data_IF_966055798062
#
_entry.id   IF_966055798062
#
_cell.length_a   1.000
_cell.length_b   1.000
_cell.length_c   1.000
_cell.angle_alpha   90.00
_cell.angle_beta   90.00
_cell.angle_gamma   90.00
#
_symmetry.space_group_name_H-M   'P 1'
#
loop_
_entity.id
_entity.type
_entity.pdbx_description
1 polymer ?
#
# COMPACT_ATOMS: atom_id res chain seq x y z
N UNK A 1 8.09 -22.48 9.88
CA UNK A 1 8.74 -21.32 10.66
C UNK A 1 8.82 -20.31 9.56
N UNK A 2 7.97 -19.65 10.47
CA UNK A 2 7.82 -18.05 9.97
C UNK A 2 8.79 -17.39 9.44
N UNK A 3 8.90 -16.22 8.98
CA UNK A 3 9.69 -15.12 8.62
C UNK A 3 9.83 -14.04 9.59
N UNK A 4 9.01 -14.24 10.72
CA UNK A 4 8.97 -13.25 11.55
C UNK A 4 7.09 -12.60 11.06
N UNK A 5 6.50 -12.82 10.01
CA UNK A 5 5.43 -11.72 9.67
C UNK A 5 4.33 -11.90 9.80
N UNK A 6 3.14 -11.51 9.71
CA UNK A 6 2.05 -11.56 10.62
C UNK A 6 0.90 -10.61 9.79
N UNK A 7 0.22 -11.47 8.50
CA UNK A 7 -0.47 -10.58 7.73
C UNK A 7 0.31 -10.30 6.58
N UNK A 8 1.27 -9.39 6.12
CA UNK A 8 2.01 -8.70 5.23
C UNK A 8 2.64 -6.94 5.65
N UNK A 9 4.20 -6.65 5.11
CA UNK A 9 4.38 -5.69 5.69
C UNK A 9 3.71 -4.82 6.28
N UNK A 10 2.71 -4.53 5.85
CA UNK A 10 1.68 -3.04 5.83
C UNK A 10 1.25 -3.38 7.20
N UNK A 11 0.48 -4.81 7.42
CA UNK A 11 0.51 -4.90 8.62
C UNK A 11 1.06 -5.25 9.59
N UNK A 12 2.55 -4.90 9.35
CA UNK A 12 3.47 -5.62 10.67
C UNK A 12 3.04 -4.50 11.93
N UNK A 13 2.93 -3.61 11.43
CA UNK A 13 3.49 -2.13 12.58
C UNK A 13 2.34 -2.38 13.33
N UNK A 14 0.99 -2.31 12.88
CA UNK A 14 0.07 -2.23 14.05
C UNK A 14 -0.17 -3.95 14.27
N UNK A 15 -0.04 -4.77 14.07
CA UNK A 15 0.31 -6.35 14.75
C UNK A 15 1.53 -6.16 15.78
N UNK A 16 2.74 -5.13 15.80
CA UNK A 16 3.66 -5.37 16.87
C UNK A 16 2.82 -4.65 18.00
N UNK A 17 2.40 -3.28 17.47
CA UNK A 17 1.50 -2.43 18.87
C UNK A 17 0.43 -3.54 19.53
N UNK A 18 -0.18 -4.31 18.73
CA UNK A 18 -1.25 -5.02 19.69
C UNK A 18 -0.99 -6.38 20.33
N UNK A 19 0.44 -7.00 19.76
CA UNK A 19 1.17 -8.24 20.43
C UNK A 19 1.70 -7.43 21.91
N UNK A 20 2.38 -6.62 21.40
CA UNK A 20 2.93 -5.89 22.72
C UNK A 20 1.98 -5.81 23.43
N UNK A 21 1.20 -5.20 23.21
CA UNK A 21 -0.27 -4.74 24.13
C UNK A 21 -0.55 -6.21 25.14
N UNK A 22 -0.80 -6.99 24.44
CA UNK A 22 -1.46 -8.16 24.79
C UNK A 22 -0.43 -9.37 25.21
N UNK A 23 0.54 -9.16 25.16
CA UNK A 23 1.90 -9.62 26.04
C UNK A 23 1.16 -11.35 27.22
N UNK A 24 0.22 -10.98 27.43
CA UNK A 24 -0.48 -12.13 28.36
C UNK A 24 -1.40 -13.39 28.38
N UNK A 25 -1.69 -13.30 26.92
CA UNK A 25 -2.68 -13.69 26.37
C UNK A 25 -2.99 -14.90 25.18
N UNK A 26 -0.90 -14.55 24.88
CA UNK A 26 -0.41 -15.38 23.92
C UNK A 26 0.21 -16.64 24.48
N UNK A 27 0.35 -16.82 25.33
CA UNK A 27 0.98 -18.48 26.28
C UNK A 27 0.29 -19.25 25.71
N UNK A 28 0.71 -20.30 25.62
CA UNK A 28 2.44 -21.12 25.91
C UNK A 28 2.84 -20.90 24.54
N UNK A 29 2.38 -20.03 23.56
CA UNK A 29 2.93 -19.55 21.58
C UNK A 29 3.68 -18.33 22.27
N UNK A 30 4.94 -18.75 22.29
CA UNK A 30 6.07 -17.43 22.28
C UNK A 30 5.92 -17.03 21.14
N UNK A 31 6.09 -15.62 20.66
CA UNK A 31 6.18 -14.98 19.55
C UNK A 31 7.46 -14.21 19.78
N UNK A 32 8.27 -14.43 18.97
CA UNK A 32 9.89 -13.86 17.92
C UNK A 32 9.39 -12.10 18.15
N UNK A 33 9.41 -11.42 18.82
CA UNK A 33 9.17 -9.84 18.75
C UNK A 33 10.41 -9.50 18.13
N UNK A 34 11.53 -9.97 17.87
CA UNK A 34 13.29 -9.29 17.81
C UNK A 34 13.03 -9.93 16.27
N UNK A 35 12.78 -10.91 16.31
CA UNK A 35 12.50 -11.62 14.52
C UNK A 35 11.19 -10.62 13.68
N UNK A 36 10.24 -10.55 14.64
CA UNK A 36 9.45 -9.41 13.84
C UNK A 36 9.98 -8.39 13.54
N UNK A 37 10.31 -7.39 14.46
CA UNK A 37 10.97 -6.02 14.25
C UNK A 37 12.01 -5.49 13.44
N UNK A 38 12.92 -6.75 12.83
CA UNK A 38 13.70 -6.85 12.50
C UNK A 38 13.18 -6.91 10.74
N UNK A 39 12.06 -7.29 10.58
CA UNK A 39 11.37 -7.64 9.36
C UNK A 39 10.81 -6.19 8.85
N UNK A 40 10.07 -6.02 9.85
CA UNK A 40 9.67 -4.03 9.96
C UNK A 40 10.36 -2.68 9.56
N UNK A 41 12.12 -3.39 10.34
CA UNK A 41 13.21 -2.29 10.35
C UNK A 41 14.20 -2.06 9.06
N UNK A 42 13.95 -3.32 8.25
CA UNK A 42 14.24 -3.29 7.46
C UNK A 42 14.05 -2.64 6.10
N UNK A 43 12.90 -2.98 5.92
CA UNK A 43 11.60 -2.45 5.02
C UNK A 43 11.96 -0.89 4.26
N UNK A 44 11.73 -0.68 2.63
CA UNK A 44 12.08 1.18 2.64
C UNK A 44 10.34 1.28 2.48
N UNK A 45 10.26 2.05 3.55
CA UNK A 45 8.34 2.39 3.91
C UNK A 45 8.75 3.84 2.66
N UNK A 46 8.20 3.78 1.88
CA UNK A 46 7.69 5.00 0.87
C UNK A 46 6.37 5.67 0.75
N UNK A 47 5.29 5.19 1.40
CA UNK A 47 4.16 5.51 1.76
C UNK A 47 4.23 6.13 2.79
N UNK A 48 3.51 7.68 3.24
CA UNK A 48 3.30 8.19 4.46
C UNK A 48 2.49 7.54 5.40
N UNK A 49 1.64 6.72 4.94
CA UNK A 49 0.34 6.54 5.82
C UNK A 49 1.34 4.94 6.15
N UNK A 50 2.32 4.09 5.47
CA UNK A 50 2.47 2.95 5.81
C UNK A 50 3.60 3.08 7.10
N UNK A 51 4.30 4.22 6.75
CA UNK A 51 5.03 5.17 7.44
C UNK A 51 4.40 5.21 8.98
N UNK A 52 3.26 5.84 9.16
CA UNK A 52 2.29 6.09 10.16
C UNK A 52 2.24 5.38 10.89
N UNK A 53 1.55 4.17 10.51
CA UNK A 53 1.74 2.92 11.13
C UNK A 53 2.45 2.28 11.80
N UNK A 54 3.64 1.99 11.09
CA UNK A 54 4.67 1.51 11.76
C UNK A 54 5.58 2.19 12.82
N UNK A 55 5.92 3.60 12.56
CA UNK A 55 6.45 4.29 13.49
C UNK A 55 6.10 4.26 14.80
N UNK A 56 4.38 3.84 15.39
CA UNK A 56 4.92 4.26 16.59
C UNK A 56 5.36 2.46 17.25
N UNK A 57 5.46 1.59 16.57
CA UNK A 57 5.98 -0.09 17.12
C UNK A 57 7.27 0.08 16.97
N UNK A 58 8.24 1.22 15.79
CA UNK A 58 9.94 1.10 15.65
C UNK A 58 10.36 2.20 17.21
N UNK A 59 9.70 3.14 17.34
CA UNK A 59 10.08 3.80 18.89
C UNK A 59 9.56 3.22 20.01
N UNK A 60 8.61 2.15 20.30
CA UNK A 60 8.11 1.29 21.37
C UNK A 60 7.43 2.23 21.58
N UNK A 61 6.46 2.11 21.01
CA UNK A 61 5.12 2.99 21.38
C UNK A 61 4.12 2.29 20.64
N UNK A 62 2.79 2.36 21.16
CA UNK A 62 0.98 1.98 20.65
C UNK A 62 0.06 3.04 20.59
N UNK A 63 -0.34 2.71 20.08
CA UNK A 63 -1.94 3.98 20.06
C UNK A 63 -2.76 3.84 21.73
N UNK A 64 -2.03 3.28 22.44
CA UNK A 64 -2.59 3.13 24.21
C UNK A 64 -1.79 4.24 24.69
N UNK A 65 -0.38 4.74 24.31
CA UNK A 65 0.36 5.75 25.14
C UNK A 65 -0.15 7.13 24.48
N UNK A 66 -0.96 6.93 23.49
CA UNK A 66 -1.45 8.74 23.10
C UNK A 66 -2.14 9.37 24.63
N UNK A 67 -2.68 8.54 25.29
CA UNK A 67 -3.52 9.37 26.61
C UNK A 67 -2.31 9.93 27.71
N UNK A 68 -1.17 9.76 27.37
CA UNK A 68 0.30 10.13 27.81
C UNK A 68 0.95 10.54 27.39
N UNK A 69 0.82 11.26 26.47
CA UNK A 69 1.44 12.19 25.54
C UNK A 69 1.85 13.57 25.97
N UNK A 70 2.74 14.05 26.49
CA UNK A 70 3.01 15.37 26.87
C UNK A 70 3.53 16.33 26.18
N UNK A 71 3.05 17.25 25.59
CA UNK A 71 2.87 18.09 24.42
C UNK A 71 4.35 19.36 24.75
N UNK A 72 4.18 19.27 25.89
CA UNK A 72 5.48 20.61 26.44
C UNK A 72 6.82 19.70 25.96
N UNK A 73 7.19 18.72 26.42
CA UNK A 73 8.39 17.85 26.11
C UNK A 73 8.92 18.02 24.65
N UNK A 74 8.41 18.78 23.59
CA UNK A 74 8.38 18.30 22.10
C UNK A 74 9.03 19.23 21.40
N UNK A 75 9.13 20.24 21.58
CA UNK A 75 9.97 21.53 21.50
C UNK A 75 11.45 21.23 21.16
N UNK A 76 12.36 20.72 21.88
CA UNK A 76 13.73 19.87 22.25
C UNK A 76 14.27 19.30 21.87
N UNK A 77 13.96 18.34 20.73
CA UNK A 77 15.33 17.69 20.19
C UNK A 77 14.74 17.13 18.68
N UNK A 78 14.44 18.75 17.86
CA UNK A 78 15.28 18.40 16.65
C UNK A 78 16.58 19.06 16.27
N UNK A 79 17.73 18.94 16.21
CA UNK A 79 18.14 19.68 15.37
C UNK A 79 18.04 19.57 14.15
N UNK A 80 17.97 21.15 14.04
CA UNK A 80 17.55 21.36 12.34
C UNK A 80 18.68 21.01 11.58
N UNK A 81 18.60 19.34 11.51
CA UNK A 81 19.93 18.72 10.51
C UNK A 81 19.36 19.12 9.32
N UNK A 82 19.87 19.88 8.40
CA UNK A 82 19.54 20.40 6.98
C UNK A 82 19.33 18.94 6.57
N UNK A 83 17.82 18.12 6.39
CA UNK A 83 17.94 16.98 5.23
C UNK A 83 18.62 17.04 4.61
N UNK A 84 19.42 15.98 3.69
CA UNK A 84 20.31 16.49 2.47
C UNK A 84 18.60 16.42 1.73
N UNK A 85 18.96 17.73 0.32
CA UNK A 85 17.71 18.05 -0.70
C UNK A 85 17.10 16.17 -0.77
N UNK A 86 15.90 15.86 -0.80
CA UNK A 86 15.36 15.01 -1.37
C UNK A 86 15.99 14.82 -3.02
N UNK A 87 16.34 13.24 -3.00
CA UNK A 87 17.31 13.36 -4.39
C UNK A 87 16.02 13.65 -5.27
N UNK A 88 16.37 14.60 -6.05
CA UNK A 88 15.29 15.31 -7.37
C UNK A 88 14.53 13.28 -8.03
N UNK A 89 13.50 13.58 -8.06
CA UNK A 89 12.88 12.54 -8.55
C UNK A 89 12.90 13.23 -10.11
N UNK A 90 13.65 12.38 -10.54
CA UNK A 90 14.05 12.88 -11.91
C UNK A 90 15.28 13.02 -12.26
N UNK A 91 16.72 11.72 -12.35
CA UNK A 91 17.94 12.00 -13.30
C UNK A 91 17.17 11.59 -14.40
N UNK A 92 16.89 12.77 -15.45
CA UNK A 92 16.42 12.59 -16.74
C UNK A 92 17.94 11.89 -17.65
N UNK A 93 18.18 10.79 -18.07
CA UNK A 93 19.41 10.15 -17.89
C UNK A 93 19.48 8.40 -17.79
N UNK A 94 18.50 7.55 -18.07
CA UNK A 94 18.48 6.27 -18.13
C UNK A 94 17.14 6.13 -18.98
N UNK A 95 17.57 5.86 -20.41
CA UNK A 95 16.63 5.33 -21.49
C UNK A 95 15.59 4.13 -20.57
N UNK A 96 14.45 4.37 -20.11
CA UNK A 96 13.47 3.22 -19.47
C UNK A 96 13.07 2.36 -20.37
N UNK A 97 13.56 1.14 -20.70
CA UNK A 97 12.90 0.28 -21.77
C UNK A 97 11.49 0.32 -21.75
N UNK A 98 10.88 0.43 -22.92
CA UNK A 98 9.27 0.40 -22.32
C UNK A 98 8.76 -1.65 -22.31
N UNK A 99 7.74 -1.37 -21.38
CA UNK A 99 7.53 -2.91 -20.93
C UNK A 99 6.41 -3.13 -20.94
N UNK A 100 5.95 -3.92 -21.72
CA UNK A 100 4.23 -4.55 -22.25
C UNK A 100 3.70 -5.25 -20.97
N UNK A 101 2.66 -4.89 -20.57
CA UNK A 101 2.02 -5.64 -19.81
C UNK A 101 0.67 -5.87 -20.18
N UNK A 102 0.22 -7.23 -20.13
CA UNK A 102 -1.50 -7.56 -20.63
C UNK A 102 -2.23 -7.70 -19.07
N UNK A 103 -3.14 -6.41 -19.22
CA UNK A 103 -3.88 -5.97 -18.78
C UNK A 103 -5.59 -6.33 -19.05
N UNK A 104 -6.04 -6.61 -17.78
CA UNK A 104 -7.17 -7.30 -17.95
C UNK A 104 -8.32 -6.54 -16.82
N UNK A 105 -10.10 -6.58 -17.19
CA UNK A 105 -10.37 -6.32 -16.36
C UNK A 105 -11.87 -7.51 -16.61
N UNK A 106 -12.39 -7.80 -14.78
CA UNK A 106 -13.18 -9.03 -15.50
C UNK A 106 -14.08 -8.64 -13.83
N UNK A 107 -15.59 -8.79 -14.60
CA UNK A 107 -16.84 -9.14 -13.31
C UNK A 107 -17.41 -9.98 -13.82
N UNK A 108 -17.52 -11.09 -12.91
CA UNK A 108 -18.18 -12.43 -13.05
C UNK A 108 -19.31 -12.28 -11.43
N UNK A 109 -19.35 -11.23 -11.09
CA UNK A 109 -20.40 -11.28 -9.84
C UNK A 109 -21.48 -10.31 -9.69
N UNK A 110 -21.95 -8.95 -10.50
CA UNK A 110 -22.57 -8.52 -10.35
C UNK A 110 -23.54 -7.82 -11.96
N UNK A 111 -24.75 -8.09 -12.11
CA UNK A 111 -25.17 -7.32 -13.09
C UNK A 111 -24.99 -7.88 -14.72
N UNK A 112 -24.57 -7.22 -15.35
CA UNK A 112 -23.67 -8.02 -17.02
C UNK A 112 -22.21 -8.77 -17.08
N UNK A 113 -22.56 -9.68 -16.59
CA UNK A 113 -21.02 -9.95 -16.46
C UNK A 113 -19.42 -9.64 -17.91
N UNK A 114 -18.65 -9.31 -17.98
CA UNK A 114 -17.67 -9.30 -18.71
C UNK A 114 -16.12 -9.18 -18.53
N UNK A 115 -16.09 -9.52 -19.30
CA UNK A 115 -14.41 -9.81 -19.45
C UNK A 115 -13.16 -8.86 -20.22
N UNK A 116 -12.45 -8.29 -20.12
CA UNK A 116 -11.76 -7.57 -21.73
C UNK A 116 -10.13 -7.66 -21.27
N UNK A 117 -9.66 -7.92 -22.00
CA UNK A 117 -7.84 -7.63 -21.89
C UNK A 117 -7.14 -6.69 -23.22
N UNK A 118 -6.31 -5.90 -22.86
CA UNK A 118 -5.37 -5.44 -23.50
C UNK A 118 -4.35 -5.55 -23.23
N UNK A 119 -2.97 -5.39 -24.23
CA UNK A 119 -1.45 -5.29 -24.19
C UNK A 119 -1.44 -4.02 -24.28
N UNK A 120 -0.66 -3.16 -22.74
CA UNK A 120 -0.38 -1.93 -22.81
C UNK A 120 1.13 -1.78 -23.04
N UNK A 121 1.48 -1.10 -23.19
CA UNK A 121 3.07 -0.16 -23.72
C UNK A 121 3.66 0.94 -22.53
N UNK A 122 4.43 0.65 -21.24
CA UNK A 122 4.49 1.61 -20.87
C UNK A 122 6.05 1.69 -20.12
N UNK A 123 6.87 3.16 -19.99
CA UNK A 123 7.68 3.19 -19.39
C UNK A 123 8.41 2.04 -18.38
N UNK A 124 9.58 1.31 -17.83
CA UNK A 124 10.07 0.76 -17.02
C UNK A 124 9.88 1.39 -15.65
N UNK A 125 9.10 1.10 -14.88
CA UNK A 125 9.41 1.70 -13.39
C UNK A 125 7.66 2.53 -13.33
N UNK A 126 7.27 2.13 -14.65
CA UNK A 126 5.62 3.03 -14.09
C UNK A 126 4.69 2.42 -13.07
N UNK A 127 3.82 2.84 -12.77
CA UNK A 127 2.67 2.37 -11.66
C UNK A 127 1.47 1.80 -12.76
N UNK A 128 0.94 0.85 -11.63
CA UNK A 128 -0.48 0.23 -12.35
C UNK A 128 -1.36 1.02 -12.47
N UNK A 129 -1.45 2.24 -12.20
CA UNK A 129 -2.35 3.68 -12.56
C UNK A 129 -1.98 4.04 -14.15
N UNK A 130 -0.69 4.29 -14.22
CA UNK A 130 -0.24 4.35 -15.09
C UNK A 130 -1.01 3.92 -16.52
N UNK A 131 -0.28 2.26 -16.21
CA UNK A 131 -1.17 0.91 -16.85
C UNK A 131 -2.63 1.49 -17.33
N UNK A 132 -3.35 1.83 -16.51
CA UNK A 132 -4.89 1.87 -16.50
C UNK A 132 -5.39 3.19 -17.56
N UNK A 133 -4.36 4.36 -16.71
CA UNK A 133 -4.55 5.54 -17.88
C UNK A 133 -4.49 5.22 -19.32
N UNK A 134 -2.88 4.72 -19.79
CA UNK A 134 -2.91 4.65 -21.33
C UNK A 134 -4.12 3.45 -21.76
N UNK A 135 -4.16 1.93 -21.28
CA UNK A 135 -5.64 1.26 -21.70
C UNK A 135 -6.70 2.54 -21.76
N UNK A 136 -7.20 3.01 -20.80
CA UNK A 136 -8.28 4.32 -20.77
C UNK A 136 -8.19 5.20 -21.87
N UNK A 137 -7.32 5.38 -22.40
CA UNK A 137 -6.64 6.89 -23.31
C UNK A 137 -7.12 5.46 -24.99
N UNK A 138 -6.38 4.55 -24.95
CA UNK A 138 -6.45 3.92 -25.97
C UNK A 138 -8.14 3.11 -26.33
N UNK A 139 -9.05 2.67 -25.33
CA UNK A 139 -9.98 2.20 -25.65
C UNK A 139 -11.14 2.87 -24.33
N UNK A 140 -11.39 4.25 -24.61
CA UNK A 140 -12.29 4.74 -22.80
C UNK A 140 -13.84 4.20 -23.02
N UNK A 141 -14.48 3.26 -23.64
CA UNK A 141 -15.51 2.87 -23.49
C UNK A 141 -15.25 1.40 -22.88
N UNK A 142 -14.15 0.68 -22.76
CA UNK A 142 -13.59 -0.66 -22.33
C UNK A 142 -13.50 -0.32 -21.57
N UNK A 143 -12.02 0.83 -21.26
CA UNK A 143 -11.08 0.69 -20.08
C UNK A 143 -11.07 1.90 -19.40
N UNK A 144 -12.19 2.58 -19.67
CA UNK A 144 -12.44 3.69 -18.31
C UNK A 144 -12.65 3.67 -17.03
N UNK A 145 -11.99 4.50 -16.21
CA UNK A 145 -11.88 3.78 -14.47
C UNK A 145 -12.61 5.39 -13.78
N UNK A 146 -12.91 5.47 -12.61
CA UNK A 146 -12.85 6.96 -12.00
C UNK A 146 -11.95 6.46 -10.52
N UNK A 147 -11.49 7.30 -9.75
CA UNK A 147 -10.55 7.09 -8.81
C UNK A 147 -10.97 7.92 -7.96
N UNK A 148 -11.03 8.05 -6.36
CA UNK A 148 -11.02 8.87 -5.40
C UNK A 148 -9.56 8.74 -4.55
N UNK A 149 -9.01 9.97 -3.92
CA UNK A 149 -8.01 9.70 -2.30
C UNK A 149 -8.37 9.77 -1.55
N UNK A 150 -7.74 9.18 -1.20
CA UNK A 150 -7.67 8.13 0.37
C UNK A 150 -6.64 8.67 1.28
N UNK A 151 -6.30 8.05 2.47
CA UNK A 151 -5.39 8.58 3.25
C UNK A 151 -3.64 7.39 2.27
N UNK A 152 -4.66 6.44 1.74
CA UNK A 152 -3.58 5.21 1.20
C UNK A 152 -2.86 5.80 -0.32
N UNK A 153 -3.59 6.83 -0.79
CA UNK A 153 -3.34 7.16 -1.99
C UNK A 153 -4.83 6.71 -2.84
N UNK A 154 -4.17 6.78 -4.15
CA UNK A 154 -5.52 6.97 -5.15
C UNK A 154 -6.49 5.49 -5.06
N UNK A 155 -7.54 5.42 -4.75
CA UNK A 155 -8.33 4.59 -4.61
C UNK A 155 -9.41 4.45 -6.03
N UNK A 156 -9.52 3.20 -6.62
CA UNK A 156 -10.15 2.90 -8.08
C UNK A 156 -11.37 2.41 -7.27
N UNK A 157 -12.57 3.64 -7.49
CA UNK A 157 -14.10 3.35 -7.35
C UNK A 157 -14.87 2.50 -8.10
N UNK A 158 -14.57 2.89 -10.18
CA UNK A 158 -15.09 2.30 -11.07
C UNK A 158 -14.23 1.64 -12.03
N UNK A 159 -14.50 1.04 -12.14
CA UNK A 159 -13.99 0.57 -13.72
C UNK A 159 -15.42 -0.21 -14.86
N UNK A 160 -15.48 0.44 -15.53
CA UNK A 160 -15.97 -0.07 -17.32
C UNK A 160 -17.72 0.60 -16.60
N UNK A 161 -18.04 1.64 -15.85
CA UNK A 161 -19.14 1.76 -15.20
C UNK A 161 -19.74 1.40 -14.44
N UNK A 162 -18.80 0.04 -14.03
CA UNK A 162 -19.30 -0.54 -13.05
C UNK A 162 -18.76 -0.11 -11.50
N UNK A 163 -19.35 0.42 -10.57
CA UNK A 163 -18.71 0.96 -9.39
C UNK A 163 -18.90 0.28 -8.31
N UNK A 164 -17.96 0.10 -7.39
CA UNK A 164 -17.63 -0.76 -5.96
C UNK A 164 -18.93 -0.25 -4.94
N UNK A 165 -18.97 -0.67 -3.99
CA UNK A 165 -20.10 -0.56 -3.07
C UNK A 165 -20.27 -1.45 -1.18
N UNK A 166 -20.00 -0.24 -0.89
CA UNK A 166 -20.04 -0.72 0.68
C UNK A 166 -20.93 -1.34 1.23
N UNK A 167 -22.54 -1.10 0.86
CA UNK A 167 -23.66 -1.62 1.28
C UNK A 167 -23.66 -3.10 0.60
N UNK A 168 -23.41 -3.44 -0.62
CA UNK A 168 -22.84 -4.97 -1.42
C UNK A 168 -21.87 -5.95 -0.67
N UNK A 169 -20.74 -4.86 0.07
CA UNK A 169 -19.49 -5.27 -0.50
C UNK A 169 -18.76 -5.60 -1.39
N UNK A 170 -18.79 -5.15 -2.34
CA UNK A 170 -18.44 -5.07 -3.74
C UNK A 170 -17.15 -4.25 -4.04
N UNK A 171 -15.77 -4.39 -4.29
CA UNK A 171 -14.63 -3.71 -4.48
C UNK A 171 -13.85 -3.97 -6.01
N UNK A 172 -13.00 -3.17 -6.22
CA UNK A 172 -12.58 -3.86 -7.51
C UNK A 172 -11.05 -4.33 -6.35
N UNK A 173 -10.64 -5.73 -6.99
CA UNK A 173 -9.39 -6.24 -6.46
C UNK A 173 -8.03 -6.19 -7.51
N UNK A 174 -6.82 -5.78 -7.44
CA UNK A 174 -5.79 -5.63 -8.27
C UNK A 174 -4.86 -7.21 -8.65
N UNK A 175 -4.55 -7.86 -9.17
CA UNK A 175 -4.65 -8.88 -9.15
C UNK A 175 -2.75 -8.88 -10.09
N UNK A 176 -1.34 -9.42 -9.82
CA UNK A 176 -0.70 -9.88 -10.83
C UNK A 176 -0.29 -11.52 -10.91
N UNK A 177 -0.52 -12.28 -12.47
CA UNK A 177 -0.42 -13.34 -12.24
C UNK A 177 -1.13 -14.35 -11.64
N UNK A 178 -2.52 -13.59 -11.05
CA UNK A 178 -3.50 -14.70 -10.18
C UNK A 178 -3.35 -14.10 -8.30
N UNK A 179 -2.36 -13.45 -8.53
CA UNK A 179 -1.75 -13.30 -6.92
C UNK A 179 -2.38 -11.80 -6.49
N UNK A 180 -3.07 -11.43 -5.26
CA UNK A 180 -3.48 -10.10 -5.08
C UNK A 180 -2.05 -9.09 -4.57
N UNK A 181 -2.16 -7.60 -5.19
CA UNK A 181 -1.21 -6.86 -4.80
C UNK A 181 -1.12 -6.52 -3.35
N UNK A 182 -0.10 -6.24 -2.66
CA UNK A 182 -0.25 -5.48 -1.67
C UNK A 182 -0.11 -4.23 -0.96
N UNK A 183 0.35 -3.41 -2.92
CA UNK A 183 -0.09 -2.12 -2.82
C UNK A 183 -0.83 -1.31 -3.93
N UNK A 184 -1.21 -0.63 -3.21
CA UNK A 184 -2.46 0.48 -4.30
C UNK A 184 -1.98 -0.08 -5.56
N UNK A 185 -2.85 0.90 -7.05
CA UNK A 185 -2.53 0.87 -8.12
C UNK A 185 -1.39 2.38 -8.25
N UNK A 186 -1.39 3.09 -7.34
CA UNK A 186 -0.35 4.57 -7.54
C UNK A 186 1.09 4.67 -7.01
#
# INVERSE_FOLDING_TARGET
KGNGMIGNIYSMGLALQALEATRNFYAPREWDCAQAFSVVSAHDYQQPMAIAQVLPALVGRSYLDVAGLDCATTEETSPSRRLPPSPVLGTPGVPRVPIQVRYSITNALQGKHFHFSTSVTVPSGSTLLRVMEVAAEENPQIFSFQTEQRSWGTYVTSIHGLAASTEDRTYWQFLSAGDALQEGGG
#
